data_IF_690413331285
#
_entry.id   IF_690413331285
#
_cell.length_a   1.000
_cell.length_b   1.000
_cell.length_c   1.000
_cell.angle_alpha   90.00
_cell.angle_beta   90.00
_cell.angle_gamma   90.00
#
_symmetry.space_group_name_H-M   'P 1'
#
loop_
_entity.id
_entity.type
_entity.pdbx_description
1 polymer ?
#
# COMPACT_ATOMS: atom_id res chain seq x y z
N UNK A 1 14.39 -5.32 -12.57
CA UNK A 1 13.81 -5.15 -13.35
C UNK A 1 12.24 -5.15 -12.51
N UNK A 2 11.40 -4.18 -12.81
CA UNK A 2 9.89 -4.19 -12.26
C UNK A 2 9.16 -4.60 -13.61
N UNK A 3 7.93 -5.38 -13.09
CA UNK A 3 6.87 -5.89 -14.41
C UNK A 3 5.87 -4.94 -13.68
N UNK A 4 5.06 -4.16 -14.45
CA UNK A 4 3.94 -3.23 -14.15
C UNK A 4 2.54 -3.53 -15.23
N UNK A 5 3.05 -4.22 -16.04
CA UNK A 5 1.93 -5.02 -16.88
C UNK A 5 1.14 -6.16 -15.79
N UNK A 6 -0.11 -5.89 -15.59
CA UNK A 6 -0.71 -6.92 -14.87
C UNK A 6 -1.32 -7.80 -15.35
N UNK A 7 -1.00 -8.13 -17.05
CA UNK A 7 -1.41 -9.29 -18.26
C UNK A 7 -0.26 -9.90 -17.49
N UNK A 8 0.93 -9.92 -17.12
CA UNK A 8 2.14 -10.47 -17.29
C UNK A 8 2.29 -11.66 -16.53
N UNK A 9 3.10 -12.86 -16.36
CA UNK A 9 2.94 -13.78 -15.15
C UNK A 9 3.99 -13.20 -14.43
N UNK A 10 4.89 -12.51 -14.64
CA UNK A 10 5.67 -12.14 -13.83
C UNK A 10 5.52 -10.53 -12.85
N UNK A 11 4.08 -10.23 -13.35
CA UNK A 11 3.86 -8.41 -12.54
C UNK A 11 4.14 -8.98 -11.39
N UNK A 12 4.85 -7.46 -10.56
CA UNK A 12 5.28 -7.75 -9.10
C UNK A 12 5.09 -6.33 -8.67
N UNK A 13 5.04 -5.56 -9.66
CA UNK A 13 4.94 -4.00 -8.75
C UNK A 13 3.21 -3.26 -9.74
N UNK A 14 2.62 -2.58 -9.06
CA UNK A 14 1.50 -1.06 -9.51
C UNK A 14 2.46 -0.25 -10.30
N UNK A 15 4.04 0.17 -9.82
CA UNK A 15 4.21 1.46 -10.32
C UNK A 15 5.86 1.11 -10.71
N UNK A 16 6.23 1.47 -12.38
CA UNK A 16 7.67 1.62 -12.60
C UNK A 16 8.49 2.51 -11.53
N UNK A 17 9.95 2.71 -11.95
CA UNK A 17 10.94 3.06 -11.37
C UNK A 17 10.14 5.14 -12.34
N UNK A 18 10.12 4.81 -13.45
CA UNK A 18 9.86 6.34 -14.19
C UNK A 18 8.27 6.43 -13.49
N UNK A 19 7.48 6.01 -13.07
CA UNK A 19 6.56 6.40 -12.43
C UNK A 19 7.13 7.41 -11.33
N UNK A 20 7.97 6.64 -10.56
CA UNK A 20 8.25 6.80 -8.97
C UNK A 20 9.04 8.41 -9.15
N UNK A 21 9.79 8.30 -10.17
CA UNK A 21 10.66 9.57 -10.84
C UNK A 21 9.78 10.46 -10.75
N UNK A 22 8.46 10.56 -12.09
CA UNK A 22 7.40 11.47 -12.52
C UNK A 22 6.67 11.98 -11.41
N UNK A 23 6.55 10.90 -10.13
CA UNK A 23 5.79 10.94 -8.98
C UNK A 23 6.63 12.24 -7.67
N UNK A 24 8.01 12.20 -7.90
CA UNK A 24 8.68 12.44 -6.82
C UNK A 24 9.25 13.73 -7.47
N UNK A 25 9.94 14.19 -8.60
CA UNK A 25 9.86 15.24 -9.58
C UNK A 25 8.55 16.64 -9.32
N UNK A 26 7.13 15.87 -9.29
CA UNK A 26 5.96 16.29 -9.42
C UNK A 26 5.39 17.15 -8.01
N UNK A 27 6.43 16.21 -7.17
CA UNK A 27 5.98 16.72 -5.05
C UNK A 27 7.33 17.29 -4.23
N UNK A 28 8.32 17.54 -5.64
CA UNK A 28 9.68 17.90 -5.08
C UNK A 28 10.48 17.01 -3.95
N UNK A 29 10.43 15.63 -4.19
CA UNK A 29 10.54 14.74 -3.33
C UNK A 29 12.06 13.95 -3.95
N UNK A 30 13.27 14.07 -2.68
CA UNK A 30 14.54 13.13 -3.41
C UNK A 30 14.46 11.85 -3.24
N UNK A 31 14.55 11.18 -3.83
CA UNK A 31 14.70 9.86 -4.56
C UNK A 31 16.44 9.66 -4.77
N UNK A 32 16.63 8.25 -4.94
CA UNK A 32 18.04 7.93 -5.51
C UNK A 32 18.37 8.04 -6.52
N UNK A 33 19.14 8.37 -7.18
CA UNK A 33 19.77 8.24 -8.37
C UNK A 33 20.08 6.83 -9.27
N UNK A 34 20.17 5.97 -8.55
CA UNK A 34 20.01 4.67 -9.15
C UNK A 34 18.82 4.29 -8.82
N UNK A 35 18.47 2.68 -10.12
CA UNK A 35 17.35 2.42 -10.42
C UNK A 35 17.23 1.19 -9.53
N UNK A 36 18.67 0.26 -9.47
CA UNK A 36 18.02 -0.74 -8.63
C UNK A 36 17.87 -0.50 -6.95
N UNK A 37 18.15 0.98 -6.85
CA UNK A 37 17.65 1.50 -5.20
C UNK A 37 16.03 1.64 -5.20
N UNK A 38 15.61 2.38 -6.31
CA UNK A 38 14.47 2.43 -6.07
C UNK A 38 13.74 1.64 -6.69
N UNK A 39 14.05 0.23 -7.30
CA UNK A 39 13.61 -1.00 -7.38
C UNK A 39 13.22 -1.78 -5.98
N UNK A 40 13.73 -1.48 -5.18
CA UNK A 40 14.20 -2.42 -3.73
C UNK A 40 13.00 -1.67 -2.73
N UNK A 41 13.11 -0.12 -3.27
CA UNK A 41 12.17 1.21 -2.28
C UNK A 41 10.47 0.56 -2.62
N UNK A 42 10.38 0.61 -3.84
CA UNK A 42 9.23 0.39 -4.64
C UNK A 42 8.85 -1.48 -3.96
N UNK A 43 9.73 -2.31 -4.08
CA UNK A 43 9.39 -3.26 -3.61
C UNK A 43 8.81 -3.80 -1.76
N UNK A 44 9.60 -2.95 -1.41
CA UNK A 44 9.19 -2.46 0.22
C UNK A 44 7.22 -2.07 -0.08
N UNK A 45 7.60 -0.74 -0.80
CA UNK A 45 6.22 -0.59 -0.74
C UNK A 45 4.72 -1.53 -1.48
N UNK A 46 5.37 -2.26 -1.97
CA UNK A 46 4.67 -3.61 -2.40
C UNK A 46 4.56 -4.51 -1.38
N UNK A 47 5.52 -5.20 -0.64
CA UNK A 47 5.11 -5.70 0.59
C UNK A 47 4.40 -5.25 1.29
N UNK A 48 4.04 -3.54 1.63
CA UNK A 48 3.37 -2.80 2.57
C UNK A 48 1.76 -3.22 2.35
N UNK A 49 1.76 -3.01 0.53
CA UNK A 49 0.71 -2.99 0.14
C UNK A 49 -0.20 -4.32 0.60
N UNK A 50 0.41 -5.45 -0.02
CA UNK A 50 0.12 -6.94 0.10
C UNK A 50 -0.03 -7.27 1.81
N UNK A 51 0.12 -6.04 2.46
CA UNK A 51 -0.40 -6.68 4.02
C UNK A 51 -1.54 -5.56 4.08
N UNK A 52 -1.90 -5.31 3.26
CA UNK A 52 -3.53 -4.21 3.22
C UNK A 52 -4.62 -5.03 3.09
N UNK A 53 -6.20 -4.95 4.02
CA UNK A 53 -7.22 -5.29 3.69
C UNK A 53 -8.03 -5.07 2.64
N UNK A 54 -7.90 -5.33 1.58
CA UNK A 54 -8.43 -4.90 0.34
C UNK A 54 -9.97 -5.06 0.15
N UNK A 55 -10.93 -4.45 -0.16
CA UNK A 55 -12.38 -4.25 -0.48
C UNK A 55 -12.36 -4.71 -1.64
N UNK A 56 -13.71 -5.69 -2.41
CA UNK A 56 -13.73 -6.55 -3.26
C UNK A 56 -12.83 -7.84 -2.98
N UNK A 57 -13.13 -8.59 -4.71
CA UNK A 57 -12.62 -9.62 -4.86
C UNK A 57 -11.61 -9.52 -5.93
N UNK A 58 -10.44 -10.32 -5.79
CA UNK A 58 -9.61 -10.33 -6.36
C UNK A 58 -10.15 -10.70 -8.20
N UNK A 59 -10.11 -10.12 -9.27
CA UNK A 59 -10.89 -10.69 -10.65
C UNK A 59 -10.14 -11.92 -10.97
N UNK A 60 -9.09 -12.31 -11.02
CA UNK A 60 -8.28 -13.86 -11.15
C UNK A 60 -7.68 -14.35 -9.92
N UNK A 61 -7.89 -15.75 -9.63
CA UNK A 61 -7.81 -16.38 -8.39
C UNK A 61 -6.15 -16.27 -8.18
N UNK A 62 -5.66 -16.80 -9.60
CA UNK A 62 -4.12 -16.96 -9.27
C UNK A 62 -3.09 -15.43 -9.86
N UNK A 63 -4.01 -14.52 -9.74
CA UNK A 63 -3.40 -13.26 -9.69
C UNK A 63 -2.27 -12.95 -8.67
N UNK A 64 -0.94 -12.54 -8.57
CA UNK A 64 0.22 -12.37 -8.15
C UNK A 64 -0.29 -11.46 -6.81
N UNK A 65 -0.61 -10.17 -7.50
CA UNK A 65 -0.49 -9.30 -6.44
C UNK A 65 -2.67 -8.79 -6.23
N UNK A 66 -2.30 -8.00 -5.01
CA UNK A 66 -3.91 -7.82 -4.67
C UNK A 66 -5.13 -7.32 -5.67
N UNK A 67 -4.41 -6.17 -7.07
CA UNK A 67 -5.12 -5.86 -7.70
C UNK A 67 -4.55 -6.57 -9.39
N UNK A 68 -5.27 -6.37 -9.74
CA UNK A 68 -6.74 -5.88 -10.46
C UNK A 68 -7.83 -6.49 -9.62
N UNK A 69 -9.16 -5.91 -9.42
CA UNK A 69 -10.05 -6.39 -8.25
C UNK A 69 -11.13 -5.82 -8.46
N UNK A 70 -12.50 -6.86 -8.52
CA UNK A 70 -13.60 -6.43 -8.73
C UNK A 70 -14.49 -6.20 -7.21
N UNK A 71 -15.75 -5.51 -7.77
CA UNK A 71 -16.67 -5.00 -6.52
C UNK A 71 -16.54 -4.32 -5.59
N UNK A 72 -15.23 -3.22 -5.82
CA UNK A 72 -15.02 -2.17 -5.39
C UNK A 72 -15.78 -0.52 -5.97
N UNK A 73 -16.27 -0.15 -4.42
CA UNK A 73 -16.94 1.12 -5.04
C UNK A 73 -15.93 1.97 -4.23
N UNK A 74 -15.66 3.36 -5.32
CA UNK A 74 -14.65 4.28 -4.71
C UNK A 74 -15.66 5.65 -4.93
N UNK A 75 -16.38 6.62 -4.26
CA UNK A 75 -16.80 7.78 -4.48
C UNK A 75 -18.29 8.02 -5.07
N UNK A 76 -19.18 6.25 -4.80
CA UNK A 76 -19.83 6.11 -5.33
C UNK A 76 -20.13 5.40 -6.91
N UNK A 77 -18.93 5.65 -7.45
CA UNK A 77 -18.17 4.95 -8.80
C UNK A 77 -18.03 2.86 -8.33
N UNK A 78 -18.21 2.48 -9.01
CA UNK A 78 -17.52 1.26 -9.27
C UNK A 78 -16.68 1.00 -10.18
N UNK A 79 -15.11 0.82 -9.48
CA UNK A 79 -14.17 0.36 -9.88
C UNK A 79 -14.30 -0.10 -11.30
N UNK A 80 -13.69 -0.22 -12.69
CA UNK A 80 -13.19 -1.12 -13.30
C UNK A 80 -12.66 -2.28 -13.08
N UNK A 81 -13.01 -3.89 -13.02
CA UNK A 81 -12.24 -4.62 -12.80
C UNK A 81 -11.03 -5.26 -13.49
N UNK A 82 -10.53 -4.96 -14.77
CA UNK A 82 -9.33 -5.04 -15.14
C UNK A 82 -8.23 -3.61 -14.95
N UNK A 83 -8.48 -2.51 -14.21
CA UNK A 83 -7.73 -1.28 -14.40
C UNK A 83 -7.01 -1.55 -12.94
N UNK A 84 -5.68 -1.12 -12.65
CA UNK A 84 -5.46 -0.71 -11.21
C UNK A 84 -5.89 0.87 -11.25
N UNK A 85 -6.18 1.22 -9.85
CA UNK A 85 -6.60 2.20 -9.58
C UNK A 85 -5.01 2.91 -9.68
N UNK A 86 -5.17 4.47 -10.34
CA UNK A 86 -4.15 5.83 -10.29
C UNK A 86 -3.46 5.74 -8.89
N UNK A 87 -4.57 5.87 -8.07
CA UNK A 87 -4.36 5.93 -6.30
C UNK A 87 -3.71 5.22 -5.72
N UNK A 88 -3.76 3.50 -6.01
CA UNK A 88 -2.80 2.54 -5.81
C UNK A 88 -1.52 2.60 -6.01
N UNK A 89 -1.46 3.26 -7.56
CA UNK A 89 0.27 3.68 -8.26
C UNK A 89 0.82 4.79 -7.05
N UNK A 90 -0.12 5.99 -7.05
CA UNK A 90 0.38 7.17 -6.27
C UNK A 90 0.57 6.49 -4.84
N UNK A 91 -0.22 5.85 -4.40
CA UNK A 91 -0.19 5.45 -2.86
C UNK A 91 1.25 4.27 -2.83
N UNK A 92 1.52 3.80 -3.71
CA UNK A 92 2.99 2.78 -3.98
C UNK A 92 4.35 3.68 -3.68
N UNK A 93 4.24 4.73 -4.94
CA UNK A 93 5.07 5.78 -5.09
C UNK A 93 5.30 6.51 -3.80
N UNK A 94 4.69 7.12 -2.55
CA UNK A 94 4.96 7.64 -2.30
C UNK A 94 5.25 6.89 -0.86
N UNK A 95 5.00 5.54 -0.58
CA UNK A 95 5.62 4.54 0.42
C UNK A 95 6.96 4.55 -0.26
N UNK A 96 7.48 3.97 -1.39
CA UNK A 96 8.78 4.01 -1.62
C UNK A 96 9.87 5.21 -1.47
N UNK A 97 9.26 6.53 -1.62
CA UNK A 97 9.57 7.40 -0.51
C UNK A 97 10.21 7.49 0.80
N UNK A 98 9.04 7.23 1.37
CA UNK A 98 8.91 7.00 2.71
C UNK A 98 9.52 5.66 3.15
N UNK A 99 9.74 4.78 2.75
CA UNK A 99 10.70 3.78 2.77
C UNK A 99 12.27 3.97 2.56
N UNK A 100 12.63 4.93 2.00
CA UNK A 100 14.57 5.76 2.62
C UNK A 100 14.53 5.87 4.07
N UNK A 101 13.60 6.53 4.63
CA UNK A 101 13.95 7.45 5.91
C UNK A 101 13.03 5.79 7.18
N UNK A 102 11.93 5.19 6.80
CA UNK A 102 11.24 4.52 7.71
C UNK A 102 11.42 2.98 6.99
N UNK A 103 11.13 1.79 8.15
CA UNK A 103 11.45 0.46 7.44
C UNK A 103 10.40 0.36 7.73
N UNK A 104 9.40 0.11 6.36
CA UNK A 104 8.12 -0.48 5.98
C UNK A 104 7.95 -1.56 6.62
N UNK A 105 8.91 -2.81 7.31
CA UNK A 105 8.85 -4.08 7.02
C UNK A 105 9.63 -4.25 8.34
N UNK A 106 9.35 -3.91 9.31
CA UNK A 106 10.47 -3.99 10.55
C UNK A 106 10.16 -5.77 10.77
N UNK A 107 10.81 -6.63 10.86
CA UNK A 107 11.34 -7.86 10.92
C UNK A 107 11.67 -8.96 12.34
N UNK A 108 10.63 -8.74 12.62
CA UNK A 108 10.74 -10.06 14.22
C UNK A 108 11.38 -11.07 14.25
N UNK A 109 12.47 -11.75 14.66
CA UNK A 109 12.45 -12.90 14.86
C UNK A 109 11.92 -13.36 16.14
N UNK A 110 10.59 -13.49 16.04
CA UNK A 110 10.30 -13.80 17.48
C UNK A 110 8.48 -14.01 17.35
N UNK A 111 8.30 -15.35 16.83
CA UNK A 111 7.09 -15.51 17.12
C UNK A 111 5.87 -14.82 18.21
N UNK A 112 5.05 -13.63 17.74
CA UNK A 112 4.31 -13.42 18.68
C UNK A 112 2.74 -13.36 17.83
N UNK A 113 1.94 -13.82 18.36
CA UNK A 113 0.46 -14.05 17.86
C UNK A 113 -0.22 -12.00 17.21
N UNK A 114 -0.69 -11.63 16.33
CA UNK A 114 -0.62 -10.39 16.16
C UNK A 114 -2.37 -10.32 16.50
N UNK A 115 -2.75 -10.12 17.37
CA UNK A 115 -4.38 -9.93 18.02
C UNK A 115 -4.47 -8.31 17.25
N UNK A 116 -5.01 -8.15 16.59
CA UNK A 116 -5.34 -6.85 15.86
C UNK A 116 -6.76 -6.07 16.67
N UNK A 117 -6.01 -5.27 17.70
CA UNK A 117 -6.62 -3.68 18.18
C UNK A 117 -6.10 -2.88 18.39
N UNK A 118 -6.07 -1.75 17.96
CA UNK A 118 -6.44 -0.53 18.57
C UNK A 118 -5.80 0.36 18.17
N UNK A 119 -6.94 1.77 18.05
CA UNK A 119 -6.86 3.09 18.10
C UNK A 119 -6.20 4.45 17.53
N UNK A 120 -7.29 5.27 16.93
CA UNK A 120 -6.85 6.61 16.16
C UNK A 120 -6.38 7.23 16.90
N UNK A 121 -5.15 7.83 16.87
CA UNK A 121 -4.57 8.86 17.50
C UNK A 121 -2.95 9.36 16.80
N UNK A 122 -3.08 10.14 16.04
CA UNK A 122 -1.46 10.51 15.90
C UNK A 122 -0.96 11.08 16.86
N UNK A 123 0.29 10.21 16.83
CA UNK A 123 1.39 10.43 17.45
C UNK A 123 2.74 10.13 17.08
N UNK A 124 3.19 10.63 16.14
CA UNK A 124 4.97 10.37 15.71
C UNK A 124 5.86 10.33 17.20
N UNK A 125 5.80 9.39 17.62
CA UNK A 125 7.13 9.00 18.82
C UNK A 125 8.25 8.02 18.27
N UNK A 126 9.63 8.40 17.66
CA UNK A 126 10.43 7.96 17.77
C UNK A 126 11.27 7.44 19.24
N UNK A 127 11.66 6.54 19.54
CA UNK A 127 12.29 6.05 20.90
C UNK A 127 11.41 5.66 21.97
N UNK A 128 11.14 4.58 22.17
CA UNK A 128 11.19 4.15 23.68
C UNK A 128 11.45 2.50 23.41
N UNK A 129 12.89 2.15 24.07
CA UNK A 129 12.88 0.18 23.79
C UNK A 129 12.12 -0.32 24.60
N UNK A 130 11.49 -1.62 24.08
CA UNK A 130 10.71 -2.33 24.68
C UNK A 130 9.06 -2.16 24.07
N UNK A 131 8.44 -1.87 22.94
CA UNK A 131 7.01 -2.42 23.23
C UNK A 131 6.50 -3.01 21.42
N UNK A 132 5.78 -3.85 21.29
CA UNK A 132 5.15 -4.69 20.30
C UNK A 132 5.16 -3.52 18.61
N UNK A 133 6.09 -3.99 18.16
CA UNK A 133 6.31 -3.32 16.83
C UNK A 133 5.27 -3.36 16.01
N UNK A 134 4.55 -2.93 15.76
CA UNK A 134 3.09 -2.79 14.77
C UNK A 134 4.24 -1.73 13.79
N UNK A 135 3.68 -2.68 12.32
CA UNK A 135 3.88 -1.98 11.25
C UNK A 135 3.96 -0.57 10.95
N UNK A 136 4.31 0.44 10.38
CA UNK A 136 4.08 1.78 10.52
C UNK A 136 2.77 2.02 9.31
N UNK A 137 1.93 3.28 10.63
CA UNK A 137 0.51 3.13 9.41
C UNK A 137 0.52 4.76 9.19
N UNK A 138 0.38 5.27 7.88
CA UNK A 138 0.44 6.49 7.69
C UNK A 138 -1.42 6.76 7.40
N UNK A 139 -1.34 8.53 7.94
CA UNK A 139 -3.04 8.48 7.95
C UNK A 139 -3.24 9.17 6.36
N UNK A 140 -1.89 9.59 5.39
CA UNK A 140 -2.47 10.06 4.06
C UNK A 140 -2.62 8.70 3.68
N UNK A 141 -2.01 7.28 4.02
CA UNK A 141 -2.45 6.33 2.88
C UNK A 141 -3.92 5.95 2.90
N UNK A 142 -4.55 5.95 4.13
CA UNK A 142 -5.92 5.78 4.48
C UNK A 142 -6.58 7.03 3.59
N UNK A 143 -6.19 8.14 3.74
CA UNK A 143 -7.12 9.23 2.52
C UNK A 143 -6.90 8.84 1.40
N UNK A 144 -5.97 8.35 0.83
CA UNK A 144 -5.66 7.83 -0.87
C UNK A 144 -6.79 7.01 -1.03
N UNK A 145 -6.19 5.66 -0.33
CA UNK A 145 -7.30 4.77 -0.48
C UNK A 145 -8.89 3.78 0.22
N UNK A 146 -9.14 5.38 0.51
CA UNK A 146 -10.45 5.76 0.97
C UNK A 146 -11.52 5.16 0.14
N UNK A 147 -12.06 3.89 0.92
CA UNK A 147 -12.93 3.47 -0.06
C UNK A 147 -12.61 1.81 -0.91
N UNK A 148 -11.41 1.74 -0.94
CA UNK A 148 -10.58 0.73 -1.60
C UNK A 148 -9.92 -0.27 -0.22
N UNK A 149 -9.95 0.15 0.79
CA UNK A 149 -9.21 -0.47 1.99
C UNK A 149 -10.53 -0.97 2.57
N UNK A 150 -10.63 -2.05 3.60
CA UNK A 150 -11.57 -1.96 4.69
C UNK A 150 -11.16 -1.65 5.26
N UNK A 151 -11.45 -0.14 5.80
CA UNK A 151 -12.06 0.62 7.53
C UNK A 151 -12.66 0.18 8.33
N UNK A 152 -11.89 0.06 9.20
CA UNK A 152 -12.22 -0.61 10.92
C UNK A 152 -13.58 -0.26 11.14
N UNK A 153 -14.51 1.03 10.77
CA UNK A 153 -15.29 1.49 11.14
C UNK A 153 -16.99 1.71 9.58
N UNK A 154 -16.95 0.77 8.82
CA UNK A 154 -18.16 0.60 8.01
C UNK A 154 -18.95 -0.31 8.72
N UNK A 155 -19.85 0.50 9.64
CA UNK A 155 -21.10 -0.04 10.32
C UNK A 155 -21.98 0.48 9.32
N UNK A 156 -22.66 -1.18 8.53
CA UNK A 156 -23.84 -0.39 7.80
C UNK A 156 -24.91 -0.27 8.28
N UNK A 157 -25.70 1.25 8.60
CA UNK A 157 -26.77 1.34 9.09
C UNK A 157 -28.06 0.41 7.81
N UNK A 158 -28.43 -0.84 8.37
CA UNK A 158 -29.02 -0.59 7.35
C UNK A 158 -30.78 -0.59 8.37
N UNK A 159 -30.99 0.47 7.48
CA UNK A 159 -32.47 0.78 7.93
C UNK A 159 -33.74 0.10 8.13
N UNK A 160 -34.20 -0.49 8.97
CA UNK A 160 -35.76 -1.64 8.99
C UNK A 160 -36.52 -0.28 9.07
#
# INVERSE_FOLDING_TARGET
MLVTDSSSPNFNSYASVEDLRTFATSRNYEIPDNDTACEHLLMQAMDYLAGLRWKGSRTVKDQLLAWPREGVIVDGYLLPKDIIPRQVIQVQCRLAIEAQEIDLTPSFAGGGEVTQETIVGAVNVSYAERTSATSPRFTWLNGLLRGMIVGANQISLVRG
#
